data_IF_270719413465
#
_entry.id   IF_270719413465
#
_cell.length_a   1.000
_cell.length_b   1.000
_cell.length_c   1.000
_cell.angle_alpha   90.00
_cell.angle_beta   90.00
_cell.angle_gamma   90.00
#
_symmetry.space_group_name_H-M   'P 1'
#
loop_
_entity.id
_entity.type
_entity.pdbx_description
1 polymer ?
#
# COMPACT_ATOMS: atom_id res chain seq x y z
N UNK A 1 18.06 -18.79 14.28
CA UNK A 1 17.56 -20.01 14.36
C UNK A 1 16.61 -20.11 15.11
N UNK A 2 15.77 -19.91 14.91
CA UNK A 2 13.74 -20.91 15.70
C UNK A 2 13.31 -21.74 15.30
N UNK A 3 13.84 -22.51 16.12
CA UNK A 3 13.50 -23.96 16.45
C UNK A 3 11.77 -24.70 16.64
N UNK A 4 11.07 -24.47 16.13
CA UNK A 4 9.69 -25.04 16.72
C UNK A 4 9.94 -26.83 16.80
N UNK A 5 9.90 -27.35 17.64
CA UNK A 5 9.50 -28.52 18.15
C UNK A 5 7.81 -29.21 18.58
N UNK A 6 7.66 -29.58 17.72
CA UNK A 6 5.99 -30.07 18.15
C UNK A 6 6.28 -31.84 17.99
N UNK A 7 6.35 -32.39 19.85
CA UNK A 7 5.94 -33.61 19.87
C UNK A 7 4.85 -33.88 19.47
N UNK A 8 4.51 -34.97 18.48
CA UNK A 8 3.17 -35.80 18.28
C UNK A 8 3.21 -37.04 19.12
N UNK A 9 1.96 -36.97 19.57
CA UNK A 9 1.83 -38.30 20.79
C UNK A 9 1.10 -39.65 19.63
N UNK A 10 1.36 -40.88 19.42
CA UNK A 10 1.03 -41.58 18.58
C UNK A 10 0.04 -41.72 19.54
N UNK A 11 -1.18 -42.10 18.36
CA UNK A 11 -2.45 -42.43 18.69
C UNK A 11 -3.15 -42.83 17.41
N UNK A 12 -3.38 -44.20 16.98
CA UNK A 12 -4.31 -44.70 16.05
C UNK A 12 -4.89 -44.34 15.70
N UNK A 13 -4.81 -43.87 13.60
CA UNK A 13 -5.87 -44.38 12.82
C UNK A 13 -6.43 -43.12 12.36
N UNK A 14 -5.64 -42.31 11.45
CA UNK A 14 -5.95 -41.20 10.28
C UNK A 14 -5.18 -41.23 9.45
N UNK A 15 -5.19 -41.92 8.33
CA UNK A 15 -4.66 -41.96 6.98
C UNK A 15 -4.70 -40.49 6.55
N UNK A 16 -3.85 -39.93 6.32
CA UNK A 16 -3.69 -38.58 5.11
C UNK A 16 -3.54 -37.74 6.16
N UNK A 17 -2.87 -37.29 6.92
CA UNK A 17 -2.03 -35.63 7.36
C UNK A 17 -0.55 -35.86 6.64
N UNK A 18 -0.57 -34.49 5.95
CA UNK A 18 0.68 -34.71 4.94
C UNK A 18 1.71 -34.45 6.42
N UNK A 19 2.78 -34.69 6.07
CA UNK A 19 4.37 -34.57 6.82
C UNK A 19 4.27 -33.21 6.36
N UNK A 20 4.32 -32.34 7.41
CA UNK A 20 4.67 -31.04 7.67
C UNK A 20 6.25 -30.71 7.57
N UNK A 21 6.60 -30.88 6.16
CA UNK A 21 7.66 -30.71 5.87
C UNK A 21 8.27 -28.97 6.56
N UNK A 22 9.70 -29.13 7.51
CA UNK A 22 10.00 -28.14 7.90
C UNK A 22 10.73 -27.15 6.33
N UNK A 23 10.10 -26.28 6.31
CA UNK A 23 10.64 -25.52 5.06
C UNK A 23 11.71 -24.22 5.73
N UNK A 24 12.64 -24.69 4.61
CA UNK A 24 14.18 -23.62 4.90
C UNK A 24 12.97 -22.44 5.20
N UNK A 25 13.90 -21.01 5.62
CA UNK A 25 13.99 -19.96 5.20
C UNK A 25 14.16 -19.34 3.66
N UNK A 26 14.87 -20.35 2.93
CA UNK A 26 14.80 -19.98 1.73
C UNK A 26 13.29 -20.27 1.07
N UNK A 27 12.95 -21.39 1.32
CA UNK A 27 11.66 -21.98 0.67
C UNK A 27 10.50 -21.12 1.37
N UNK A 28 10.64 -20.38 2.38
CA UNK A 28 9.40 -19.57 2.59
C UNK A 28 9.25 -18.22 1.97
N UNK A 29 10.79 -17.63 1.53
CA UNK A 29 10.43 -16.60 0.53
C UNK A 29 10.49 -16.86 -0.80
N UNK A 30 10.99 -18.42 -1.19
CA UNK A 30 10.00 -18.46 -2.47
C UNK A 30 8.95 -18.60 -2.65
N UNK A 31 7.87 -19.15 -1.43
CA UNK A 31 6.83 -18.98 -1.60
C UNK A 31 6.37 -18.02 -1.24
N UNK A 32 6.68 -16.78 -0.63
CA UNK A 32 6.30 -15.45 -0.42
C UNK A 32 5.93 -14.73 -2.19
N UNK A 33 7.48 -15.36 -2.55
CA UNK A 33 7.65 -14.81 -4.17
C UNK A 33 6.82 -15.22 -5.15
N UNK A 34 5.86 -16.28 -5.02
CA UNK A 34 5.29 -16.76 -6.00
C UNK A 34 3.72 -16.83 -5.10
N UNK A 35 3.36 -15.91 -4.41
CA UNK A 35 2.14 -15.23 -4.26
C UNK A 35 1.63 -14.30 -5.58
N UNK A 36 0.55 -14.67 -5.53
CA UNK A 36 -0.07 -13.93 -6.91
C UNK A 36 -0.28 -12.31 -6.79
N UNK A 37 0.39 -11.59 -7.75
CA UNK A 37 0.58 -9.96 -7.41
C UNK A 37 -0.14 -9.21 -8.50
N UNK A 38 -0.99 -8.23 -8.37
CA UNK A 38 -2.14 -7.14 -9.34
C UNK A 38 -1.02 -5.85 -9.46
N UNK A 39 -1.54 -6.14 -10.81
CA UNK A 39 -0.91 -4.47 -11.70
C UNK A 39 -1.31 -3.30 -10.78
N UNK A 40 -0.71 -2.20 -10.36
CA UNK A 40 -0.93 -1.02 -9.93
C UNK A 40 -2.26 -0.29 -10.90
N UNK A 41 -2.04 -0.90 -12.96
CA UNK A 41 -2.34 -0.41 -13.48
C UNK A 41 -1.34 0.87 -14.09
N UNK A 42 -0.24 0.94 -13.97
CA UNK A 42 0.85 1.61 -14.03
C UNK A 42 2.34 1.38 -13.88
N UNK A 43 2.03 0.25 -15.41
CA UNK A 43 3.57 0.05 -15.78
C UNK A 43 5.02 0.86 -15.13
N UNK A 44 5.34 1.94 -14.93
CA UNK A 44 6.44 2.09 -14.56
C UNK A 44 6.44 2.15 -12.86
N UNK A 45 5.18 2.22 -12.17
CA UNK A 45 5.11 2.20 -10.79
C UNK A 45 5.10 0.66 -10.59
N UNK A 46 4.23 -0.38 -11.07
CA UNK A 46 4.97 -1.89 -11.28
C UNK A 46 6.60 -2.55 -10.80
N UNK A 47 7.07 -1.49 -12.44
CA UNK A 47 8.72 -1.91 -12.41
C UNK A 47 9.21 -1.39 -10.78
N UNK A 48 8.40 -0.63 -10.47
CA UNK A 48 9.56 0.33 -9.15
C UNK A 48 9.20 -0.83 -8.06
N UNK A 49 8.06 -0.82 -7.80
CA UNK A 49 7.57 -2.27 -7.10
C UNK A 49 8.44 -3.69 -6.66
N UNK A 50 9.27 -4.07 -5.29
CA UNK A 50 10.04 -5.44 -5.50
C UNK A 50 9.44 -6.32 -6.24
N UNK A 51 7.77 -6.88 -5.76
CA UNK A 51 7.31 -7.80 -6.64
C UNK A 51 6.49 -7.58 -8.23
N UNK A 52 7.27 -6.53 -8.66
CA UNK A 52 6.40 -6.13 -10.30
C UNK A 52 4.80 -6.16 -10.11
N UNK A 53 4.65 -5.61 -9.01
CA UNK A 53 3.04 -5.13 -8.91
C UNK A 53 2.66 -5.04 -7.09
N UNK A 54 1.44 -4.91 -7.08
CA UNK A 54 1.02 -4.61 -5.45
C UNK A 54 0.62 -6.47 -4.94
N UNK A 55 1.25 -6.98 -3.98
CA UNK A 55 0.52 -8.41 -3.60
C UNK A 55 -0.29 -8.11 -2.35
N UNK A 56 -1.46 -8.44 -2.96
CA UNK A 56 -2.82 -8.84 -1.63
C UNK A 56 -2.27 -9.49 -0.38
N UNK A 57 -2.92 -8.63 0.23
CA UNK A 57 -2.01 -8.60 2.30
C UNK A 57 -1.33 -7.96 2.43
N UNK A 58 -0.61 -7.14 1.41
CA UNK A 58 0.67 -6.17 1.78
C UNK A 58 0.17 -5.19 2.41
N UNK A 59 1.23 -4.33 3.54
CA UNK A 59 0.52 -3.09 3.43
C UNK A 59 1.80 -1.86 2.10
N UNK A 60 1.12 -0.79 1.81
CA UNK A 60 2.03 0.59 0.91
C UNK A 60 2.12 1.84 1.75
N UNK A 61 3.03 2.31 1.44
CA UNK A 61 2.89 3.78 2.65
C UNK A 61 3.35 4.67 1.24
N UNK A 62 2.95 5.66 0.83
CA UNK A 62 2.70 6.98 -0.22
C UNK A 62 3.01 8.00 0.96
N UNK A 63 4.59 8.51 0.45
CA UNK A 63 5.06 9.12 1.30
C UNK A 63 4.84 10.88 0.75
N UNK A 64 4.38 12.09 1.00
CA UNK A 64 3.78 13.07 0.25
C UNK A 64 4.96 13.73 0.28
N UNK A 65 5.84 13.99 -0.54
CA UNK A 65 7.11 15.25 -1.15
C UNK A 65 6.20 16.78 -1.19
N UNK A 66 7.28 17.01 -0.19
CA UNK A 66 6.85 18.86 -0.50
C UNK A 66 6.12 19.75 0.52
N UNK A 67 5.46 20.68 0.11
CA UNK A 67 5.09 21.53 1.01
C UNK A 67 3.44 21.23 0.97
N UNK A 68 2.63 20.63 -0.41
CA UNK A 68 1.12 20.28 -0.65
C UNK A 68 0.48 19.65 0.45
N UNK A 69 1.15 18.80 1.87
CA UNK A 69 0.78 18.47 2.78
C UNK A 69 -0.35 17.47 2.70
N UNK A 70 -0.30 16.41 3.46
CA UNK A 70 -1.01 14.80 3.18
C UNK A 70 -2.21 14.73 2.26
N UNK A 71 -3.28 15.64 2.11
CA UNK A 71 -3.78 15.51 0.60
C UNK A 71 -3.40 16.33 -0.62
N UNK A 72 -2.36 16.40 -0.57
CA UNK A 72 -1.96 17.38 -1.82
C UNK A 72 -0.84 16.61 -2.69
N UNK A 73 -0.22 16.90 -3.64
CA UNK A 73 0.83 16.26 -4.50
C UNK A 73 0.25 15.04 -4.90
N UNK A 74 -0.98 14.59 -5.54
CA UNK A 74 -1.63 13.56 -6.18
C UNK A 74 -1.51 12.46 -5.38
N UNK A 75 -0.48 11.80 -4.02
CA UNK A 75 -0.37 10.88 -3.97
C UNK A 75 -1.77 10.09 -3.34
N UNK A 76 -2.44 10.57 -2.61
CA UNK A 76 -3.89 10.00 -2.31
C UNK A 76 -4.57 9.95 -3.50
N UNK A 77 -4.43 10.37 -4.73
CA UNK A 77 -5.17 10.09 -5.99
C UNK A 77 -4.68 9.19 -6.16
N UNK A 78 -3.27 8.61 -6.77
CA UNK A 78 -2.60 7.63 -6.79
C UNK A 78 -3.03 6.18 -5.98
N UNK A 79 -2.88 6.45 -5.10
CA UNK A 79 -3.39 5.20 -3.98
C UNK A 79 -4.49 5.05 -4.24
N UNK A 80 -5.47 5.74 -4.56
CA UNK A 80 -7.06 5.15 -5.24
C UNK A 80 -6.99 4.87 -5.88
N UNK A 81 -6.41 5.29 -7.30
CA UNK A 81 -6.56 4.61 -8.36
C UNK A 81 -6.02 3.59 -8.62
N UNK A 82 -4.76 3.20 -7.54
CA UNK A 82 -4.70 1.59 -7.40
C UNK A 82 -5.59 1.20 -6.45
N UNK A 83 -6.08 1.20 -5.71
CA UNK A 83 -7.48 0.91 -4.56
C UNK A 83 -8.63 0.15 -5.50
N UNK A 84 -9.07 0.96 -6.69
CA UNK A 84 -9.78 0.59 -7.61
C UNK A 84 -9.25 -0.41 -8.74
N UNK A 85 -8.01 -0.99 -8.91
CA UNK A 85 -7.22 -2.24 -9.91
C UNK A 85 -7.39 -3.12 -8.68
N UNK A 86 -7.18 -3.26 -7.48
CA UNK A 86 -7.24 -3.95 -7.15
C UNK A 86 -8.80 -4.59 -6.38
N UNK A 87 -9.66 -3.91 -6.41
CA UNK A 87 -11.06 -3.90 -6.13
C UNK A 87 -11.56 -4.85 -7.50
N UNK A 88 -11.32 -4.26 -8.69
CA UNK A 88 -11.50 -4.69 -9.99
C UNK A 88 -10.61 -6.13 -10.22
N UNK A 89 -9.34 -6.20 -10.02
CA UNK A 89 -8.51 -8.08 -9.78
C UNK A 89 -9.06 -8.78 -9.09
N UNK A 90 -9.72 -8.57 -7.94
CA UNK A 90 -10.10 -9.58 -6.63
C UNK A 90 -11.61 -9.80 -7.37
N UNK A 91 -11.95 -9.25 -8.55
CA UNK A 91 -13.21 -9.99 -8.92
C UNK A 91 -13.19 -11.11 -9.88
N UNK A 92 -12.80 -12.16 -9.21
CA UNK A 92 -11.91 -13.67 -9.59
C UNK A 92 -13.13 -13.72 -11.58
N UNK A 93 -12.74 -13.38 -12.65
CA UNK A 93 -12.99 -13.92 -13.78
C UNK A 93 -13.60 -14.97 -14.16
N UNK A 94 -13.00 -16.15 -13.21
CA UNK A 94 -13.31 -17.77 -13.65
C UNK A 94 -15.10 -18.34 -12.30
N UNK A 95 -14.63 -17.10 -11.56
CA UNK A 95 -15.82 -17.30 -10.92
C UNK A 95 -17.18 -16.30 -10.70
N UNK A 96 -17.97 -16.51 -11.43
CA UNK A 96 -19.00 -15.40 -11.79
C UNK A 96 -20.17 -15.29 -10.25
N UNK A 97 -19.81 -15.89 -9.09
CA UNK A 97 -20.30 -15.35 -8.00
C UNK A 97 -19.56 -14.74 -7.38
N UNK A 98 -18.14 -14.59 -7.48
CA UNK A 98 -17.40 -14.14 -6.66
C UNK A 98 -17.92 -12.38 -6.83
N UNK A 99 -18.25 -12.32 -5.52
CA UNK A 99 -18.97 -10.49 -5.23
C UNK A 99 -17.39 -9.61 -5.67
N UNK A 100 -17.35 -8.69 -6.07
CA UNK A 100 -16.59 -7.63 -6.19
C UNK A 100 -16.37 -6.94 -4.76
N UNK A 101 -14.63 -6.62 -4.21
CA UNK A 101 -14.51 -6.40 -3.52
C UNK A 101 -14.41 -4.94 -3.07
N UNK A 102 -14.92 -4.34 -1.53
CA UNK A 102 -14.82 -2.98 -1.18
C UNK A 102 -13.59 -2.07 -1.08
N UNK A 103 -13.54 -0.91 -1.52
CA UNK A 103 -12.42 -0.29 -0.98
C UNK A 103 -13.38 0.80 0.39
N UNK A 104 -12.24 0.62 1.40
CA UNK A 104 -12.60 1.19 2.50
C UNK A 104 -11.56 2.27 2.89
N UNK A 105 -11.75 4.02 2.91
CA UNK A 105 -11.37 4.72 3.05
C UNK A 105 -11.36 5.75 4.81
N UNK A 106 -10.60 5.14 5.15
CA UNK A 106 -10.59 5.87 6.37
C UNK A 106 -10.14 7.09 6.49
N UNK A 107 -11.02 8.39 6.97
CA UNK A 107 -11.03 9.51 6.38
C UNK A 107 -11.34 10.71 7.92
N UNK A 108 -10.39 10.03 8.53
CA UNK A 108 -10.46 11.39 9.91
C UNK A 108 -10.58 12.88 9.80
N UNK A 109 -9.68 13.12 9.02
CA UNK A 109 -9.59 14.81 8.44
C UNK A 109 -10.39 15.38 7.55
N UNK A 110 -11.31 14.44 6.83
CA UNK A 110 -12.27 14.94 6.21
C UNK A 110 -11.90 15.38 4.57
N UNK A 111 -10.04 15.10 4.09
CA UNK A 111 -9.67 15.21 3.36
C UNK A 111 -9.94 14.66 1.79
N UNK A 112 -11.11 13.15 2.34
CA UNK A 112 -10.81 12.30 1.36
C UNK A 112 -13.00 13.21 0.32
N UNK A 113 -12.82 13.01 -0.23
CA UNK A 113 -14.01 13.97 -1.46
C UNK A 113 -14.58 12.92 -2.35
N UNK A 114 -15.84 12.07 -1.69
CA UNK A 114 -16.10 10.79 -2.77
C UNK A 114 -16.51 11.11 -4.06
N UNK A 115 -17.55 12.56 -4.19
CA UNK A 115 -17.96 12.79 -5.47
C UNK A 115 -16.89 12.96 -6.31
N UNK A 116 -15.63 12.98 -6.43
CA UNK A 116 -14.60 13.45 -6.97
C UNK A 116 -13.92 12.16 -7.92
N UNK A 117 -14.11 10.76 -7.06
CA UNK A 117 -13.87 9.61 -7.13
C UNK A 117 -14.59 8.54 -8.03
N UNK A 118 -16.18 8.81 -7.38
CA UNK A 118 -17.28 7.76 -7.77
C UNK A 118 -17.03 7.90 -9.79
N UNK A 119 -16.52 8.15 -10.15
CA UNK A 119 -16.61 7.78 -11.95
C UNK A 119 -15.48 6.97 -12.23
N UNK A 120 -14.53 6.68 -10.93
CA UNK A 120 -13.70 5.51 -11.49
C UNK A 120 -13.87 4.26 -11.10
N UNK A 121 -15.21 4.46 -9.83
CA UNK A 121 -15.99 2.72 -9.32
C UNK A 121 -16.40 2.28 -9.85
N UNK A 122 -17.16 3.00 -10.90
CA UNK A 122 -18.18 2.08 -11.88
C UNK A 122 -19.56 1.94 -11.09
N UNK A 123 -19.72 1.24 -9.73
CA UNK A 123 -20.20 1.26 -8.93
C UNK A 123 -19.91 1.40 -7.44
N UNK A 124 -20.52 2.49 -7.10
CA UNK A 124 -20.74 3.23 -6.05
C UNK A 124 -20.89 2.27 -4.12
N UNK A 125 -21.65 0.71 -4.51
CA UNK A 125 -21.29 0.57 -3.40
C UNK A 125 -20.71 -0.36 -3.06
N UNK A 126 -18.93 -0.25 -3.68
CA UNK A 126 -17.70 -0.65 -3.81
C UNK A 126 -17.04 0.44 -3.03
N UNK A 127 -17.94 1.59 -2.19
CA UNK A 127 -16.83 2.40 -1.53
C UNK A 127 -17.59 2.83 -0.38
N UNK A 128 -16.75 2.55 0.89
CA UNK A 128 -17.23 2.75 1.92
C UNK A 128 -16.27 3.80 2.95
N UNK A 129 -16.74 4.96 3.32
CA UNK A 129 -16.33 6.15 3.99
C UNK A 129 -16.58 5.76 4.89
N UNK A 130 -15.65 5.65 6.38
CA UNK A 130 -15.30 5.70 7.70
C UNK A 130 -14.85 7.13 8.33
N UNK A 131 -15.43 7.93 9.15
CA UNK A 131 -14.79 9.07 9.98
C UNK A 131 -14.72 8.99 11.34
N UNK A 132 -13.74 8.12 11.65
CA UNK A 132 -13.76 7.88 12.86
C UNK A 132 -13.27 9.32 13.79
N UNK A 133 -13.90 10.05 14.92
CA UNK A 133 -13.75 10.91 15.36
C UNK A 133 -12.63 11.32 16.26
N UNK A 134 -11.51 9.59 16.60
CA UNK A 134 -10.71 10.00 17.44
C UNK A 134 -9.60 8.92 16.73
N UNK A 135 -7.78 9.14 17.68
CA UNK A 135 -6.98 8.71 17.48
C UNK A 135 -6.92 6.71 17.33
N UNK A 136 -7.62 6.51 18.25
CA UNK A 136 -7.76 5.14 18.70
C UNK A 136 -9.07 4.28 17.79
N UNK A 137 -10.18 5.16 17.86
CA UNK A 137 -11.16 4.45 16.99
C UNK A 137 -10.89 4.91 15.14
N UNK A 138 -9.77 5.41 14.99
CA UNK A 138 -8.92 5.51 13.32
C UNK A 138 -8.21 4.15 13.73
N UNK A 139 -6.99 3.87 14.09
CA UNK A 139 -6.62 2.49 14.55
C UNK A 139 -7.40 1.43 14.31
N UNK A 140 -7.99 1.38 15.05
CA UNK A 140 -9.20 0.40 15.11
C UNK A 140 -10.23 0.04 14.06
N UNK A 141 -10.25 1.17 13.52
CA UNK A 141 -11.59 1.38 11.88
C UNK A 141 -10.36 0.52 11.14
N UNK A 142 -9.07 1.06 10.57
CA UNK A 142 -8.11 0.44 9.83
C UNK A 142 -8.22 -1.48 10.07
N UNK A 143 -7.71 -1.16 11.21
CA UNK A 143 -7.42 -3.00 12.02
C UNK A 143 -9.01 -3.68 11.44
N UNK A 144 -10.31 -3.31 11.55
CA UNK A 144 -11.04 -4.16 11.28
C UNK A 144 -11.97 -4.25 9.77
N UNK A 145 -11.50 -2.89 9.17
CA UNK A 145 -11.82 -2.97 7.69
C UNK A 145 -10.01 -4.20 6.92
N UNK A 146 -9.26 -4.16 7.29
CA UNK A 146 -8.10 -5.03 7.24
C UNK A 146 -8.63 -6.33 7.39
N UNK A 147 -9.11 -6.48 8.49
CA UNK A 147 -9.60 -8.02 8.49
C UNK A 147 -10.35 -8.58 8.10
N UNK A 148 -11.08 -8.04 6.72
CA UNK A 148 -12.45 -8.10 6.76
C UNK A 148 -11.99 -8.78 5.17
N UNK A 149 -12.38 -10.14 5.10
CA UNK A 149 -12.16 -10.66 3.29
C UNK A 149 -12.69 -10.16 2.20
N UNK A 150 -14.12 -9.02 2.57
CA UNK A 150 -15.11 -8.24 1.23
C UNK A 150 -14.55 -7.08 0.84
N UNK A 151 -12.85 -6.21 1.85
CA UNK A 151 -12.43 -5.50 1.30
C UNK A 151 -11.05 -5.99 0.42
N UNK A 152 -10.94 -5.09 -1.04
CA UNK A 152 -9.79 -5.15 -1.49
C UNK A 152 -8.24 -4.31 -0.90
N UNK A 153 -9.12 -2.87 -0.72
CA UNK A 153 -7.96 -1.90 -0.21
C UNK A 153 -8.72 -1.20 1.25
N UNK A 154 -7.29 -0.57 1.74
CA UNK A 154 -7.85 0.64 2.79
C UNK A 154 -7.13 1.65 2.58
N UNK A 155 -7.39 2.60 2.06
CA UNK A 155 -6.84 4.02 1.87
C UNK A 155 -6.72 4.97 3.56
N UNK A 156 -6.15 5.07 3.92
CA UNK A 156 -6.04 6.00 5.04
C UNK A 156 -5.27 7.29 5.55
N UNK A 157 -5.47 8.07 6.29
CA UNK A 157 -4.20 8.95 6.23
C UNK A 157 -3.72 9.16 7.98
N UNK A 158 -3.47 7.77 8.75
CA UNK A 158 -3.33 7.59 10.03
C UNK A 158 -2.26 8.67 10.16
N UNK A 159 -1.68 9.18 11.28
CA UNK A 159 -1.45 10.49 11.98
C UNK A 159 -0.72 9.71 12.74
N UNK A 160 0.77 10.33 12.52
CA UNK A 160 2.20 9.91 12.74
C UNK A 160 2.12 11.08 13.89
N UNK A 161 1.99 10.62 15.67
CA UNK A 161 2.67 11.59 16.55
C UNK A 161 4.07 11.88 16.15
N UNK A 162 4.44 12.57 15.03
CA UNK A 162 5.84 13.03 15.35
C UNK A 162 5.41 14.73 15.92
N UNK A 163 5.85 14.61 17.38
CA UNK A 163 6.34 15.42 18.25
C UNK A 163 5.53 16.79 17.99
N UNK A 164 3.98 16.98 18.31
CA UNK A 164 3.42 18.50 19.11
C UNK A 164 4.09 17.83 20.60
N UNK A 165 5.01 17.84 21.02
CA UNK A 165 5.06 18.21 22.20
C UNK A 165 4.97 19.24 22.80
N UNK A 166 4.03 20.32 23.06
CA UNK A 166 4.07 21.44 23.89
C UNK A 166 4.29 20.80 25.03
N UNK A 167 5.24 21.09 25.54
CA UNK A 167 6.31 21.24 26.50
C UNK A 167 5.61 20.37 27.71
N UNK A 168 4.97 19.45 28.28
CA UNK A 168 5.15 18.49 29.28
C UNK A 168 6.76 17.82 29.29
N UNK A 169 7.52 18.58 29.98
CA UNK A 169 8.66 17.98 30.57
C UNK A 169 8.64 17.30 31.44
N UNK A 170 8.52 15.88 30.66
CA UNK A 170 8.55 14.40 32.01
C UNK A 170 8.20 12.98 30.99
N UNK A 171 7.26 13.34 29.77
CA UNK A 171 6.81 12.11 28.61
C UNK A 171 7.67 11.67 27.82
N UNK A 172 8.20 10.24 28.36
CA UNK A 172 9.37 8.71 28.16
C UNK A 172 9.15 9.21 26.48
N UNK A 173 9.77 9.70 25.44
CA UNK A 173 9.91 9.89 23.87
C UNK A 173 9.18 8.45 23.77
N UNK A 174 9.58 7.06 24.40
CA UNK A 174 9.41 5.65 23.19
C UNK A 174 7.86 5.58 23.44
N UNK A 175 7.12 6.19 23.94
CA UNK A 175 5.44 5.42 23.86
C UNK A 175 5.13 5.51 22.27
N UNK A 176 5.22 6.74 21.67
CA UNK A 176 3.98 7.06 20.67
C UNK A 176 4.90 6.26 19.29
N UNK A 177 6.00 6.40 19.57
CA UNK A 177 6.70 5.19 18.16
C UNK A 177 6.70 3.80 18.44
N UNK A 178 6.32 3.29 19.88
CA UNK A 178 6.51 1.75 19.64
C UNK A 178 4.84 1.48 19.75
N UNK A 179 3.72 2.61 19.71
CA UNK A 179 2.64 2.60 19.60
C UNK A 179 2.32 2.35 18.27
N UNK A 180 2.79 3.26 17.20
CA UNK A 180 2.96 3.01 15.75
C UNK A 180 3.13 1.83 15.04
N UNK A 181 4.70 1.38 15.85
CA UNK A 181 5.19 0.28 15.43
C UNK A 181 4.23 -0.78 15.21
N UNK A 182 3.58 -0.62 16.32
CA UNK A 182 2.87 -2.37 17.04
C UNK A 182 1.53 -1.78 15.89
N UNK A 183 1.01 -1.30 15.71
CA UNK A 183 -0.39 -0.87 14.87
C UNK A 183 -0.14 -1.29 13.76
N UNK A 184 1.06 -0.61 13.12
CA UNK A 184 1.60 -1.28 11.77
C UNK A 184 1.71 -2.79 11.54
N UNK A 185 2.61 -3.34 12.42
CA UNK A 185 2.69 -4.83 12.82
C UNK A 185 0.96 -5.69 12.67
N UNK A 186 0.00 -5.08 13.54
CA UNK A 186 -0.92 -5.88 13.65
C UNK A 186 -1.92 -5.79 12.32
N UNK A 187 -2.09 -4.68 11.55
CA UNK A 187 -2.54 -4.20 10.30
C UNK A 187 -1.79 -4.98 9.42
N UNK A 188 -0.19 -5.05 9.16
CA UNK A 188 0.38 -6.06 8.49
C UNK A 188 -0.83 -7.35 8.64
N UNK A 189 -0.12 -7.95 9.82
CA UNK A 189 -1.19 -9.23 10.23
C UNK A 189 -2.48 -10.04 9.90
N UNK A 190 -3.31 -8.14 9.82
CA UNK A 190 -4.71 -8.48 9.46
C UNK A 190 -4.60 -8.47 7.86
N UNK A 191 -4.07 -7.63 7.28
CA UNK A 191 -4.19 -8.03 5.93
C UNK A 191 -3.48 -8.84 4.84
N UNK A 192 -2.28 -9.56 5.77
CA UNK A 192 -2.16 -10.64 5.30
C UNK A 192 -2.62 -12.21 5.31
N UNK A 193 -3.84 -11.75 6.75
CA UNK A 193 -4.49 -12.98 6.31
C UNK A 193 -6.08 -13.06 5.77
N UNK A 194 -6.58 -11.60 5.61
CA UNK A 194 -7.78 -11.18 4.68
C UNK A 194 -6.96 -11.22 3.32
N UNK A 195 -6.18 -11.03 2.56
CA UNK A 195 -5.47 -10.25 1.10
C UNK A 195 -6.28 -9.25 1.17
N UNK A 196 -6.92 -8.62 1.63
CA UNK A 196 -6.88 -6.20 1.71
C UNK A 196 -5.47 -6.02 1.54
N UNK A 197 -5.66 -5.43 1.06
CA UNK A 197 -4.24 -4.38 0.87
C UNK A 197 -4.16 -3.07 1.62
N UNK A 198 -2.95 -2.28 2.50
CA UNK A 198 -3.21 -1.55 3.33
C UNK A 198 -2.48 -0.20 2.24
N UNK A 199 -3.17 0.62 2.05
CA UNK A 199 -2.17 2.09 1.37
C UNK A 199 -2.50 3.26 2.17
N UNK A 200 -1.23 3.45 3.19
CA UNK A 200 -1.39 4.52 3.38
C UNK A 200 -0.35 5.79 2.88
N UNK A 201 -1.35 6.96 3.23
CA UNK A 201 -0.83 8.14 2.78
C UNK A 201 -0.21 9.04 3.94
N UNK A 202 1.05 9.29 3.89
CA UNK A 202 1.95 9.81 4.93
C UNK A 202 2.72 11.16 4.79
N UNK A 203 3.47 12.29 5.13
CA UNK A 203 4.20 12.98 4.92
C UNK A 203 5.37 12.49 4.62
N UNK A 204 6.29 13.27 3.93
CA UNK A 204 7.72 12.99 4.34
C UNK A 204 8.23 12.22 5.32
N UNK A 205 8.17 13.09 6.00
CA UNK A 205 8.89 13.38 7.71
C UNK A 205 8.71 11.87 8.25
N UNK A 206 7.75 11.24 7.98
CA UNK A 206 7.69 9.51 8.23
C UNK A 206 8.55 8.95 7.91
N UNK A 207 9.24 9.30 6.59
CA UNK A 207 10.48 8.38 6.00
C UNK A 207 11.80 7.80 6.96
N UNK A 208 11.72 8.68 8.10
CA UNK A 208 12.58 7.64 9.28
C UNK A 208 12.03 6.78 10.45
N UNK A 209 10.57 6.42 10.27
CA UNK A 209 9.54 5.48 11.02
C UNK A 209 9.94 4.45 10.51
N UNK A 210 10.30 3.56 11.94
CA UNK A 210 9.99 2.04 10.99
C UNK A 210 8.42 1.62 10.93
N UNK A 211 8.74 0.57 10.02
CA UNK A 211 7.39 0.70 9.36
C UNK A 211 7.35 -0.76 8.48
N UNK A 212 6.54 -1.52 8.81
CA UNK A 212 6.04 -2.61 8.46
C UNK A 212 5.66 -3.23 6.79
N UNK A 213 5.35 -1.95 6.41
CA UNK A 213 5.17 -1.67 4.58
C UNK A 213 6.22 -2.46 3.59
N UNK A 214 5.65 -3.27 2.90
CA UNK A 214 6.01 -3.58 2.34
C UNK A 214 7.14 -3.12 0.77
N UNK A 215 6.60 -1.83 0.43
CA UNK A 215 6.51 -0.66 0.04
C UNK A 215 6.87 0.41 0.78
N UNK A 216 7.52 1.97 0.70
CA UNK A 216 7.19 2.99 1.00
C UNK A 216 8.22 3.79 -0.08
N UNK A 217 6.91 4.71 -1.23
CA UNK A 217 7.14 5.75 -2.16
C UNK A 217 6.92 6.70 -2.11
N UNK A 218 8.02 7.24 -2.30
CA UNK A 218 7.88 8.77 -2.26
C UNK A 218 7.22 9.15 -3.46
N UNK A 219 6.55 10.23 -2.94
CA UNK A 219 5.16 10.55 -4.44
C UNK A 219 5.20 12.28 -4.49
N UNK A 220 6.04 13.00 -5.33
CA UNK A 220 6.27 14.38 -5.69
C UNK A 220 5.59 14.91 -7.09
N UNK A 221 4.36 15.75 -6.81
CA UNK A 221 4.26 16.69 -8.30
C UNK A 221 4.89 17.24 -9.23
N UNK A 222 4.92 16.86 -10.08
CA UNK A 222 5.75 17.68 -11.02
C UNK A 222 5.23 18.37 -11.82
N UNK A 223 5.70 19.95 -12.29
CA UNK A 223 5.05 20.59 -13.77
C UNK A 223 4.85 19.93 -14.75
N UNK A 224 3.90 20.43 -15.45
CA UNK A 224 3.31 20.38 -16.73
C UNK A 224 2.16 19.23 -17.06
N UNK A 225 1.70 19.16 -16.07
CA UNK A 225 0.48 18.52 -16.39
C UNK A 225 -0.94 19.62 -16.58
N UNK A 226 -1.67 18.98 -17.13
CA UNK A 226 -3.24 20.10 -17.92
C UNK A 226 -4.03 19.70 -15.91
N UNK A 227 -5.29 20.49 -16.33
CA UNK A 227 -6.35 20.43 -15.61
C UNK A 227 -7.04 19.12 -15.34
N UNK A 228 -6.95 17.90 -16.44
CA UNK A 228 -7.12 16.44 -16.07
C UNK A 228 -5.97 15.94 -16.25
N UNK A 229 -4.66 16.11 -15.84
CA UNK A 229 -3.46 15.44 -15.78
C UNK A 229 -2.70 15.80 -15.03
N UNK A 230 -2.20 14.87 -13.97
CA UNK A 230 -0.80 15.69 -13.26
C UNK A 230 -0.13 14.14 -13.52
N UNK A 231 1.54 14.73 -13.72
CA UNK A 231 2.59 14.07 -13.82
C UNK A 231 3.05 14.15 -12.00
N UNK A 232 3.17 13.12 -11.87
CA UNK A 232 3.77 12.36 -10.67
C UNK A 232 5.40 11.73 -10.80
N UNK A 233 6.44 11.92 -10.47
CA UNK A 233 7.71 11.43 -9.50
C UNK A 233 7.33 10.52 -8.68
N UNK A 234 7.72 9.23 -8.82
CA UNK A 234 7.88 7.95 -7.97
C UNK A 234 9.15 7.68 -7.36
N UNK A 235 9.25 7.96 -6.18
CA UNK A 235 10.88 7.14 -5.54
C UNK A 235 10.87 6.29 -4.96
N UNK A 236 11.20 4.78 -4.80
CA UNK A 236 10.98 3.36 -3.73
C UNK A 236 12.27 4.14 -2.54
N UNK A 237 11.22 4.31 -1.60
CA UNK A 237 11.93 5.33 -0.26
C UNK A 237 12.04 4.22 0.86
N UNK A 238 11.85 2.95 0.77
CA UNK A 238 11.95 1.93 1.62
C UNK A 238 10.90 1.10 1.61
N UNK A 239 10.94 -0.06 2.25
CA UNK A 239 9.97 -1.52 2.38
C UNK A 239 10.73 -2.50 3.28
N UNK A 240 10.14 -3.21 3.22
CA UNK A 240 11.13 -4.80 3.91
C UNK A 240 11.82 -5.71 2.51
N UNK A 241 11.86 -4.92 1.87
CA UNK A 241 12.49 -5.27 0.83
C UNK A 241 13.45 -4.85 -0.19
N UNK A 242 14.08 -3.59 0.31
CA UNK A 242 14.69 -2.64 0.18
C UNK A 242 16.06 -2.72 -0.12
N UNK A 243 16.73 -3.82 0.54
CA UNK A 243 18.29 -4.24 0.75
C UNK A 243 18.33 -5.12 -0.51
N UNK A 244 17.18 -5.06 -1.44
CA UNK A 244 17.39 -6.24 -2.58
C UNK A 244 17.60 -5.16 -3.70
N UNK A 245 17.56 -3.75 -3.50
CA UNK A 245 17.43 -2.78 -4.68
C UNK A 245 18.72 -2.15 -4.59
N UNK A 246 19.99 -2.46 -4.04
CA UNK A 246 21.27 -1.73 -3.44
C UNK A 246 21.51 -0.66 -5.10
N UNK A 247 21.35 -0.84 -5.82
CA UNK A 247 21.93 -0.03 -7.30
C UNK A 247 20.50 0.74 -7.73
N UNK A 248 20.98 2.41 -6.84
CA UNK A 248 20.76 3.13 -7.34
C UNK A 248 18.77 3.75 -7.06
N UNK A 249 18.85 4.61 -6.58
CA UNK A 249 17.35 5.74 -6.53
C UNK A 249 16.79 5.45 -7.92
N UNK A 250 15.74 4.31 -8.49
CA UNK A 250 15.38 4.70 -9.77
C UNK A 250 14.16 4.98 -9.28
N UNK A 251 13.82 6.76 -9.81
CA UNK A 251 12.58 7.22 -9.66
C UNK A 251 11.97 7.24 -11.85
N UNK A 252 10.55 6.79 -11.62
CA UNK A 252 9.78 6.51 -12.41
C UNK A 252 8.90 8.24 -12.10
N UNK A 253 8.88 8.15 -13.81
CA UNK A 253 7.50 9.11 -13.95
C UNK A 253 6.05 8.66 -14.17
N UNK A 254 4.88 8.84 -13.64
CA UNK A 254 2.92 8.13 -13.54
C UNK A 254 2.96 9.50 -14.18
N UNK A 255 1.72 9.18 -15.16
CA UNK A 255 0.36 10.12 -15.68
C UNK A 255 -0.60 10.05 -14.84
N UNK A 256 -1.42 10.80 -14.09
CA UNK A 256 -2.58 10.09 -13.56
C UNK A 256 -3.87 11.34 -14.58
N UNK A 257 -4.77 10.20 -15.62
CA UNK A 257 -5.69 11.39 -15.88
C UNK A 257 -6.85 11.09 -15.26
N UNK A 258 -7.41 12.60 -14.44
CA UNK A 258 -8.10 12.38 -13.66
C UNK A 258 -9.35 12.54 -14.08
N UNK A 259 -9.58 12.69 -15.52
CA UNK A 259 -11.12 12.65 -15.96
C UNK A 259 -11.55 10.86 -16.43
N UNK A 260 -10.70 10.02 -16.96
CA UNK A 260 -10.97 8.52 -16.88
C UNK A 260 -10.97 7.52 -15.83
N UNK A 261 -10.32 8.03 -15.00
CA UNK A 261 -10.59 7.34 -13.96
C UNK A 261 -10.00 5.86 -14.08
N UNK A 262 -10.23 4.87 -13.26
CA UNK A 262 -10.10 4.03 -12.90
C UNK A 262 -11.28 3.01 -13.53
N UNK A 263 -12.29 3.48 -14.22
CA UNK A 263 -13.27 2.87 -14.87
C UNK A 263 -13.17 1.85 -16.29
N UNK A 264 -13.48 0.58 -15.99
CA UNK A 264 -13.81 0.31 -17.71
C UNK A 264 -12.88 0.13 -18.71
N UNK A 265 -11.35 1.05 -18.60
CA UNK A 265 -10.25 0.34 -19.66
C UNK A 265 -9.18 0.45 -19.55
N UNK A 266 -8.26 -0.62 -20.28
CA UNK A 266 -6.96 -0.83 -19.43
C UNK A 266 -6.62 0.82 -19.58
N UNK A 267 -6.02 1.15 -18.51
CA UNK A 267 -4.97 2.12 -18.71
C UNK A 267 -4.35 2.37 -19.62
N UNK A 268 -4.20 3.31 -20.77
CA UNK A 268 -3.07 3.86 -21.18
C UNK A 268 -1.68 3.64 -20.76
N UNK A 269 -0.75 2.76 -21.39
CA UNK A 269 0.22 2.53 -20.91
C UNK A 269 0.79 4.08 -20.94
N UNK A 270 1.50 4.54 -19.92
CA UNK A 270 2.31 6.21 -19.44
C UNK A 270 3.71 5.49 -20.84
N UNK A 271 3.70 6.74 -21.65
CA UNK A 271 4.66 6.73 -22.22
C UNK A 271 5.79 6.76 -21.47
N UNK A 272 6.89 6.05 -21.42
CA UNK A 272 7.77 6.43 -20.87
C UNK A 272 8.84 7.10 -21.49
N UNK A 273 9.03 8.02 -21.02
CA UNK A 273 10.12 9.05 -21.84
C UNK A 273 11.33 9.19 -20.81
N UNK A 274 11.95 7.40 -21.13
CA UNK A 274 12.65 7.52 -20.94
C UNK A 274 13.98 8.90 -21.29
N UNK A 275 14.46 9.59 -20.40
CA UNK A 275 15.13 10.95 -20.86
C UNK A 275 16.52 10.10 -20.49
N UNK A 276 17.48 9.30 -20.64
CA UNK A 276 18.89 9.09 -20.50
C UNK A 276 19.34 9.94 -21.72
N UNK A 277 20.16 10.57 -20.93
CA UNK A 277 20.74 12.01 -21.67
C UNK A 277 22.01 12.29 -20.68
N UNK A 278 23.01 11.46 -20.16
CA UNK A 278 24.05 12.41 -19.82
C UNK A 278 24.99 12.28 -20.61
N UNK A 279 25.19 13.03 -21.73
CA UNK A 279 26.06 13.65 -22.88
C UNK A 279 27.09 13.85 -21.69
N UNK A 280 28.44 13.02 -21.30
CA UNK A 280 29.30 13.74 -21.46
C UNK A 280 30.49 14.30 -22.46
N UNK A 281 30.61 16.00 -22.55
CA UNK A 281 31.19 16.30 -23.56
C UNK A 281 32.65 16.07 -23.05
N UNK A 282 33.42 15.55 -23.33
CA UNK A 282 35.18 15.42 -22.97
C UNK A 282 35.16 17.06 -24.33
N UNK A 283 36.23 18.34 -23.65
CA UNK A 283 37.03 18.83 -24.05
C UNK A 283 37.94 19.31 -23.28
#
# INVERSE_FOLDING_TARGET
MVTFTTTATAGNGLEGVPETALLSGGDLLVRERAKPVVSSGFRPLDALLPAGGVRPGSLVEWLVEGDAGPGGGGAATLAFAVACRLAVASSDEANEQARPRTIVVVDRTGWFHPPAVLPWLGDERRLVVARPSRDDDEIWTIDQALRCTGVAAVLAWPRTRVGRSTASRGSRLGGASQQWSTAMRRWQLAAAGSGAVGLFVRPAAARGEASWAEARIAVSAQAGGTLTERRLRLTLAGGSWSAITADGQHAVEVMLDLARGCAGAPWPAAAVSGRSGVACRAS
#
